data_IF_815494144114
#
_entry.id   IF_815494144114
#
_cell.length_a   1.000
_cell.length_b   1.000
_cell.length_c   1.000
_cell.angle_alpha   90.00
_cell.angle_beta   90.00
_cell.angle_gamma   90.00
#
_symmetry.space_group_name_H-M   'P 1'
#
loop_
_entity.id
_entity.type
_entity.pdbx_description
1 polymer ?
#
# COMPACT_ATOMS: atom_id res chain seq x y z
N UNK A 1 7.79 -28.17 4.39
CA UNK A 1 8.44 -26.93 5.60
C UNK A 1 8.28 -25.63 4.73
N UNK A 2 8.61 -25.36 3.69
CA UNK A 2 8.86 -24.20 3.01
C UNK A 2 7.44 -23.51 2.78
N UNK A 3 6.57 -24.61 2.00
CA UNK A 3 5.32 -24.02 1.42
C UNK A 3 4.06 -23.63 2.41
N UNK A 4 4.48 -23.80 3.42
CA UNK A 4 3.23 -23.57 4.81
C UNK A 4 3.90 -22.43 4.75
N UNK A 5 5.27 -22.34 5.20
CA UNK A 5 5.93 -20.55 5.29
C UNK A 5 5.81 -19.65 4.61
N UNK A 6 5.76 -20.38 3.08
CA UNK A 6 5.53 -19.06 2.26
C UNK A 6 4.27 -18.72 2.06
N UNK A 7 3.33 -19.34 2.49
CA UNK A 7 1.79 -19.32 2.42
C UNK A 7 1.47 -17.80 3.27
N UNK A 8 2.29 -18.78 4.50
CA UNK A 8 2.42 -17.35 6.00
C UNK A 8 2.53 -16.04 5.80
N UNK A 9 3.96 -16.07 5.17
CA UNK A 9 4.51 -15.03 5.10
C UNK A 9 4.21 -14.16 3.72
N UNK A 10 3.46 -14.54 3.02
CA UNK A 10 2.26 -13.97 2.00
C UNK A 10 1.21 -13.42 2.18
N UNK A 11 0.43 -14.07 2.74
CA UNK A 11 -0.40 -13.81 3.59
C UNK A 11 -0.19 -12.27 5.26
N UNK A 12 0.88 -13.02 5.48
CA UNK A 12 1.61 -11.09 6.34
C UNK A 12 1.80 -10.48 5.79
N UNK A 13 2.55 -10.32 4.51
CA UNK A 13 3.56 -9.10 4.19
C UNK A 13 1.84 -8.70 3.25
N UNK A 14 0.98 -9.35 2.66
CA UNK A 14 -0.18 -8.46 2.17
C UNK A 14 -1.13 -8.07 2.81
N UNK A 15 -1.41 -8.64 4.06
CA UNK A 15 -2.74 -8.50 5.39
C UNK A 15 -1.92 -7.33 5.45
N UNK A 16 -0.53 -7.02 5.88
CA UNK A 16 0.26 -5.84 6.73
C UNK A 16 0.26 -4.48 5.24
N UNK A 17 0.80 -5.24 4.12
CA UNK A 17 0.10 -3.54 3.45
C UNK A 17 -1.14 -3.16 2.85
N UNK A 18 -2.17 -4.26 3.29
CA UNK A 18 -3.64 -3.72 3.19
C UNK A 18 -3.96 -3.21 4.32
N UNK A 19 -3.57 -3.34 5.39
CA UNK A 19 -3.81 -2.43 6.53
C UNK A 19 -2.90 -0.72 6.54
N UNK A 20 -1.73 -1.19 6.10
CA UNK A 20 -1.44 0.21 6.12
C UNK A 20 -1.94 1.60 4.60
N UNK A 21 -2.31 0.65 3.41
CA UNK A 21 -3.57 1.17 2.69
C UNK A 21 -4.90 1.73 3.36
N UNK A 22 -5.62 1.03 4.16
CA UNK A 22 -6.50 1.51 4.67
C UNK A 22 -5.96 2.32 5.87
N UNK A 23 -5.12 2.22 6.47
CA UNK A 23 -5.02 3.89 6.98
C UNK A 23 -4.16 5.01 6.42
N UNK A 24 -3.91 4.81 4.98
CA UNK A 24 -3.78 5.61 4.43
C UNK A 24 -5.20 6.67 3.80
N UNK A 25 -6.44 5.89 3.71
CA UNK A 25 -7.37 5.95 3.28
C UNK A 25 -8.17 6.64 4.64
N UNK A 26 -8.32 5.93 5.57
CA UNK A 26 -8.73 6.41 6.80
C UNK A 26 -8.23 7.84 7.22
N UNK A 27 -7.19 8.18 6.65
CA UNK A 27 -6.45 9.30 7.33
C UNK A 27 -6.80 10.93 6.32
N UNK A 28 -6.20 10.43 4.66
CA UNK A 28 -6.77 11.19 3.79
C UNK A 28 -8.68 11.55 4.14
N UNK A 29 -9.47 10.80 4.65
CA UNK A 29 -10.86 10.83 4.92
C UNK A 29 -10.98 11.77 6.09
N UNK A 30 -10.00 12.03 6.69
CA UNK A 30 -10.02 12.79 8.17
C UNK A 30 -9.42 14.04 7.68
N UNK A 31 -9.43 14.32 6.80
CA UNK A 31 -9.14 16.16 6.54
C UNK A 31 -10.35 16.69 5.46
N UNK A 32 -11.25 15.46 5.18
CA UNK A 32 -12.12 16.35 4.31
C UNK A 32 -13.49 16.06 5.47
N UNK A 33 -14.01 17.34 5.55
CA UNK A 33 -15.29 16.99 6.29
C UNK A 33 -16.59 16.37 5.21
N UNK A 34 -16.69 16.25 4.12
CA UNK A 34 -17.81 15.85 3.14
C UNK A 34 -17.03 14.41 2.78
N UNK A 35 -16.35 13.61 3.32
CA UNK A 35 -15.85 12.17 2.95
C UNK A 35 -16.96 11.15 2.37
N UNK A 36 -16.53 10.43 1.58
CA UNK A 36 -17.06 9.31 1.26
C UNK A 36 -17.51 8.20 2.30
N UNK A 37 -16.58 7.91 3.18
CA UNK A 37 -16.35 6.73 4.34
C UNK A 37 -17.10 7.84 5.55
N UNK A 38 -17.73 8.58 5.42
CA UNK A 38 -18.42 9.89 6.73
C UNK A 38 -17.20 9.54 7.83
N UNK A 39 -16.04 9.56 7.64
CA UNK A 39 -15.17 9.39 8.68
C UNK A 39 -14.88 11.24 9.11
N UNK A 40 -14.71 10.98 10.92
CA UNK A 40 -14.44 12.62 11.56
C UNK A 40 -13.83 13.21 11.01
N UNK A 41 -14.16 14.69 11.17
CA UNK A 41 -13.04 15.01 10.40
C UNK A 41 -12.13 15.93 11.79
N UNK A 42 -10.41 16.06 11.47
CA UNK A 42 -9.59 15.89 12.40
C UNK A 42 -8.84 17.39 12.14
N UNK A 43 -8.84 18.56 12.84
CA UNK A 43 -8.05 19.10 12.44
C UNK A 43 -6.73 19.62 13.04
N UNK A 44 -6.16 18.62 12.92
CA UNK A 44 -5.07 18.42 13.84
C UNK A 44 -3.67 18.98 13.35
N UNK A 45 -4.06 18.57 11.95
CA UNK A 45 -2.95 18.38 11.13
C UNK A 45 -1.68 17.05 11.30
N UNK A 46 -2.03 16.39 12.05
CA UNK A 46 -1.55 15.19 12.57
C UNK A 46 -0.63 14.01 11.35
N UNK A 47 -1.90 14.29 10.48
CA UNK A 47 -1.95 13.56 8.88
C UNK A 47 -0.59 13.23 8.41
N UNK A 48 0.08 14.23 8.69
CA UNK A 48 1.28 14.40 7.64
C UNK A 48 2.39 14.17 8.36
N UNK A 49 2.15 13.99 9.43
CA UNK A 49 2.99 12.94 10.64
C UNK A 49 3.20 11.95 10.45
N UNK A 50 1.87 11.43 10.30
CA UNK A 50 1.37 9.94 10.06
C UNK A 50 2.35 9.20 8.17
N UNK A 51 2.20 9.98 7.39
CA UNK A 51 2.46 9.66 6.25
C UNK A 51 4.05 9.98 6.25
N UNK A 52 4.72 10.77 6.97
CA UNK A 52 6.28 10.37 7.43
C UNK A 52 6.68 9.73 7.89
N UNK A 53 6.09 8.81 8.93
CA UNK A 53 6.20 7.46 9.77
C UNK A 53 5.95 6.24 9.29
N UNK A 54 4.86 6.20 8.13
CA UNK A 54 4.65 5.56 7.80
C UNK A 54 5.76 4.87 5.97
N UNK A 55 6.40 5.62 5.89
CA UNK A 55 7.39 5.16 4.92
C UNK A 55 8.21 4.12 5.26
N UNK A 56 8.86 4.53 6.33
CA UNK A 56 9.98 3.47 6.72
C UNK A 56 9.08 2.04 6.74
N UNK A 57 7.64 2.24 7.18
CA UNK A 57 7.51 0.84 7.08
C UNK A 57 7.30 0.09 5.74
N UNK A 58 6.91 1.38 4.89
CA UNK A 58 6.93 0.40 3.38
C UNK A 58 8.24 -0.12 2.75
N UNK A 59 9.13 1.01 3.40
CA UNK A 59 10.77 0.22 2.55
C UNK A 59 10.65 -1.19 3.43
N UNK A 60 10.46 -1.60 4.37
CA UNK A 60 10.41 -2.32 5.20
C UNK A 60 10.15 -3.32 4.08
N UNK A 61 8.33 -3.40 4.03
CA UNK A 61 7.61 -4.41 3.38
C UNK A 61 7.73 -4.75 2.05
N UNK A 62 8.32 -3.33 1.02
CA UNK A 62 8.56 -3.91 0.09
C UNK A 62 10.35 -4.81 -0.13
N UNK A 63 11.31 -4.05 0.56
CA UNK A 63 12.24 -5.54 0.85
C UNK A 63 11.58 -6.58 1.20
N UNK A 64 10.84 -6.99 2.02
CA UNK A 64 10.12 -8.34 2.58
C UNK A 64 9.52 -9.05 1.54
N UNK A 65 8.65 -8.46 0.96
CA UNK A 65 8.04 -8.82 -0.33
C UNK A 65 9.33 -9.30 -1.58
N UNK A 66 10.14 -8.78 -1.85
CA UNK A 66 11.48 -8.46 -2.36
C UNK A 66 12.17 -9.74 -2.24
N UNK A 67 12.80 -9.74 -1.53
CA UNK A 67 13.03 -11.20 0.07
C UNK A 67 11.85 -12.67 -0.78
N UNK A 68 10.88 -12.34 -0.44
CA UNK A 68 10.23 -13.12 -0.43
C UNK A 68 9.87 -13.79 -1.69
N UNK A 69 9.83 -13.23 -2.86
CA UNK A 69 10.16 -13.57 -4.34
C UNK A 69 11.30 -14.26 -4.58
N UNK A 70 12.39 -13.42 -4.00
CA UNK A 70 13.75 -14.52 -4.09
C UNK A 70 13.32 -15.97 -3.84
N UNK A 71 13.22 -15.77 -2.48
CA UNK A 71 13.05 -17.29 -1.71
C UNK A 71 12.11 -18.84 -2.39
N UNK A 72 11.20 -17.88 -2.91
CA UNK A 72 10.16 -19.01 -3.12
C UNK A 72 9.94 -18.59 -5.05
N UNK A 73 11.16 -18.26 -5.89
CA UNK A 73 11.31 -17.90 -7.27
C UNK A 73 9.71 -17.18 -7.88
N UNK A 74 9.34 -16.70 -7.22
CA UNK A 74 8.14 -16.32 -7.64
C UNK A 74 8.51 -14.73 -8.64
N UNK A 75 7.63 -14.33 -9.34
CA UNK A 75 7.62 -13.46 -10.66
C UNK A 75 8.23 -12.06 -9.98
N UNK A 76 8.79 -12.01 -9.95
CA UNK A 76 9.80 -10.35 -9.77
C UNK A 76 9.00 -9.19 -9.72
N UNK A 77 8.32 -9.28 -11.53
CA UNK A 77 7.73 -8.34 -11.45
C UNK A 77 6.31 -8.00 -10.83
N UNK A 78 5.82 -8.76 -10.24
CA UNK A 78 4.44 -8.73 -9.32
C UNK A 78 5.02 -8.23 -8.03
N UNK A 79 6.30 -8.00 -7.30
CA UNK A 79 7.06 -7.41 -6.45
C UNK A 79 7.27 -6.29 -6.69
N UNK A 80 7.90 -5.95 -7.37
CA UNK A 80 8.14 -4.18 -8.31
C UNK A 80 7.11 -3.76 -8.21
N UNK A 81 5.76 -3.83 -8.30
CA UNK A 81 4.73 -2.98 -8.20
C UNK A 81 4.14 -2.27 -6.76
N UNK A 82 4.39 -3.00 -6.08
CA UNK A 82 4.44 -2.47 -4.62
C UNK A 82 5.39 -1.15 -4.46
N UNK A 83 6.70 -1.29 -4.48
CA UNK A 83 7.58 0.02 -4.49
C UNK A 83 7.26 1.27 -5.29
N UNK A 84 6.35 0.79 -6.69
CA UNK A 84 5.64 1.90 -7.78
C UNK A 84 4.71 2.56 -6.74
N UNK A 85 3.53 1.67 -6.36
CA UNK A 85 2.50 2.12 -5.79
C UNK A 85 2.96 3.24 -4.39
N UNK A 86 3.85 2.50 -3.96
CA UNK A 86 4.79 3.79 -2.87
C UNK A 86 5.46 4.74 -3.07
N UNK A 87 6.07 4.70 -4.07
CA UNK A 87 6.62 6.19 -4.96
C UNK A 87 5.56 6.77 -5.15
N UNK A 88 4.25 6.35 -5.82
CA UNK A 88 3.22 7.49 -5.98
C UNK A 88 2.19 8.07 -5.07
N UNK A 89 2.52 7.35 -3.69
CA UNK A 89 1.92 8.24 -2.23
C UNK A 89 2.79 9.08 -2.26
N UNK A 90 4.46 8.85 -2.42
CA UNK A 90 5.37 9.55 -1.60
C UNK A 90 5.21 11.01 -2.52
N UNK A 91 4.94 10.61 -4.13
CA UNK A 91 5.14 11.78 -4.86
C UNK A 91 3.90 13.13 -4.67
N UNK A 92 2.65 11.93 -4.63
CA UNK A 92 1.67 12.76 -4.08
C UNK A 92 1.94 13.67 -2.83
N UNK A 93 2.40 13.10 -1.83
CA UNK A 93 2.42 13.82 -0.24
C UNK A 93 3.79 15.46 -0.68
N UNK A 94 4.55 14.84 -1.74
CA UNK A 94 5.32 16.20 -1.84
C UNK A 94 5.28 17.12 -2.28
N UNK A 95 4.32 16.94 -3.66
CA UNK A 95 3.34 17.68 -4.64
C UNK A 95 2.47 18.55 -3.60
N UNK A 96 2.32 18.11 -3.00
CA UNK A 96 0.79 18.94 -1.61
C UNK A 96 1.73 19.67 -1.10
N UNK A 97 2.48 19.39 -0.57
CA UNK A 97 3.62 20.11 0.49
C UNK A 97 3.91 21.28 -0.31
N UNK A 98 4.76 20.88 -1.79
CA UNK A 98 5.20 22.17 -2.41
C UNK A 98 4.61 22.85 -3.42
N UNK A 99 3.28 23.00 -3.54
CA UNK A 99 2.15 23.48 -4.19
C UNK A 99 1.20 24.10 -4.37
N UNK A 100 0.41 23.74 -3.28
CA UNK A 100 -0.64 24.11 -2.97
C UNK A 100 -0.78 25.29 -1.77
N UNK A 101 -1.57 26.57 -2.05
CA UNK A 101 -1.86 26.98 -0.88
C UNK A 101 -3.29 26.52 -0.32
N UNK A 102 -3.32 26.30 1.19
CA UNK A 102 -4.61 25.99 2.07
C UNK A 102 -6.15 25.06 1.97
N UNK A 103 -6.33 25.90 0.47
CA UNK A 103 -8.14 25.39 0.42
C UNK A 103 -7.82 24.24 -0.81
N UNK A 104 -6.93 24.50 -1.42
CA UNK A 104 -7.41 23.55 -2.89
C UNK A 104 -6.60 21.91 -2.69
N UNK A 105 -5.81 22.21 -1.16
CA UNK A 105 -5.02 21.05 -0.80
C UNK A 105 -5.38 19.84 -0.27
N UNK A 106 -6.94 19.98 -0.01
CA UNK A 106 -7.08 18.99 0.77
C UNK A 106 -7.74 17.93 -0.20
N UNK A 107 -9.13 18.50 -1.22
CA UNK A 107 -9.30 17.93 -2.12
C UNK A 107 -8.66 17.10 -2.96
N UNK A 108 -7.04 17.66 -3.27
CA UNK A 108 -6.16 17.10 -4.15
C UNK A 108 -5.74 15.90 -3.29
N UNK A 109 -5.90 16.12 -2.30
CA UNK A 109 -4.89 14.74 -1.53
C UNK A 109 -6.05 13.87 -0.99
N UNK A 110 -7.14 14.31 -1.05
CA UNK A 110 -8.10 13.09 -0.67
C UNK A 110 -8.13 12.21 -2.38
N UNK A 111 -8.79 12.70 -2.68
CA UNK A 111 -8.67 12.15 -4.29
C UNK A 111 -7.70 11.17 -4.82
N UNK A 112 -7.08 11.97 -4.71
CA UNK A 112 -5.09 11.34 -5.23
C UNK A 112 -5.01 9.86 -4.13
N UNK A 113 -5.25 10.01 -3.13
CA UNK A 113 -4.80 9.44 -2.04
C UNK A 113 -5.92 7.69 -2.37
N UNK A 114 -7.46 8.23 -2.37
CA UNK A 114 -8.25 7.74 -3.14
C UNK A 114 -7.72 6.61 -4.25
N UNK A 115 -7.81 7.51 -5.37
CA UNK A 115 -7.00 6.81 -6.60
C UNK A 115 -6.17 5.63 -6.60
N UNK A 116 -5.07 6.37 -5.91
CA UNK A 116 -3.89 5.57 -6.05
C UNK A 116 -4.23 4.49 -4.82
N UNK A 117 -5.09 4.57 -3.70
CA UNK A 117 -5.53 3.17 -2.82
C UNK A 117 -6.08 2.03 -3.62
N UNK A 118 -7.06 2.53 -4.65
CA UNK A 118 -7.62 1.51 -5.22
C UNK A 118 -7.39 0.74 -6.35
N UNK A 119 -6.10 1.66 -7.02
CA UNK A 119 -4.89 1.14 -7.93
C UNK A 119 -4.64 0.00 -6.77
N UNK A 120 -3.77 0.32 -5.98
CA UNK A 120 -3.13 -0.58 -5.10
C UNK A 120 -3.77 -1.82 -4.04
N UNK A 121 -5.33 -1.55 -4.17
CA UNK A 121 -6.04 -2.67 -4.00
C UNK A 121 -6.23 -3.81 -4.96
N UNK A 122 -6.43 -3.33 -6.52
CA UNK A 122 -6.44 -4.11 -6.96
C UNK A 122 -5.24 -4.92 -7.70
N UNK A 123 -4.11 -4.10 -7.56
CA UNK A 123 -2.99 -4.67 -7.81
C UNK A 123 -2.48 -5.67 -6.72
N UNK A 124 -2.79 -5.96 -5.45
CA UNK A 124 -2.22 -6.40 -4.30
C UNK A 124 -3.16 -7.53 -4.65
N UNK A 125 -4.70 -7.64 -4.66
CA UNK A 125 -5.67 -8.81 -4.89
C UNK A 125 -5.00 -9.53 -6.46
N UNK A 126 -4.69 -9.06 -7.25
CA UNK A 126 -4.34 -9.98 -8.27
C UNK A 126 -2.89 -10.40 -8.47
N UNK A 127 -1.88 -9.91 -7.45
CA UNK A 127 -0.43 -10.27 -7.14
C UNK A 127 -0.70 -11.13 -6.70
N UNK A 128 -1.47 -11.28 -5.07
CA UNK A 128 -1.88 -12.41 -4.53
C UNK A 128 -2.15 -13.35 -5.01
N UNK A 129 -3.25 -13.39 -5.79
CA UNK A 129 -3.84 -14.60 -6.57
C UNK A 129 -2.81 -14.92 -7.43
N UNK A 130 -1.90 -14.25 -8.30
CA UNK A 130 -0.75 -15.45 -9.06
C UNK A 130 0.25 -15.69 -8.30
N UNK A 131 0.47 -14.80 -6.73
CA UNK A 131 1.64 -15.67 -6.46
C UNK A 131 1.00 -16.73 -5.46
N UNK A 132 -0.05 -16.90 -5.06
CA UNK A 132 -0.55 -18.08 -4.35
C UNK A 132 -0.72 -18.72 -5.89
N UNK A 133 -1.65 -19.05 -6.70
CA UNK A 133 -1.54 -19.52 -7.52
C UNK A 133 -0.07 -21.02 -7.92
N UNK A 134 1.00 -19.71 -8.20
CA UNK A 134 2.61 -20.16 -8.41
C UNK A 134 2.87 -20.94 -7.21
N UNK A 135 3.05 -20.78 -6.34
CA UNK A 135 2.90 -21.28 -4.42
C UNK A 135 2.11 -23.12 -4.91
N UNK A 136 1.27 -22.49 -5.11
CA UNK A 136 0.34 -24.16 -5.35
C UNK A 136 0.54 -25.23 -6.73
N UNK A 137 1.39 -24.31 -7.43
CA UNK A 137 1.35 -24.88 -8.83
C UNK A 137 3.23 -25.49 -8.56
N UNK A 138 3.58 -24.91 -7.71
CA UNK A 138 5.15 -25.71 -7.41
C UNK A 138 4.80 -26.76 -6.51
N UNK A 139 3.42 -26.92 -5.91
CA UNK A 139 3.20 -28.30 -5.18
C UNK A 139 2.93 -29.14 -6.13
N UNK A 140 2.69 -29.56 -7.59
CA UNK A 140 2.28 -30.42 -8.36
C UNK A 140 3.58 -30.97 -9.37
N UNK A 141 4.25 -30.70 -9.16
CA UNK A 141 5.95 -30.94 -9.65
C UNK A 141 6.90 -31.61 -8.80
N UNK A 142 6.85 -32.11 -7.50
CA UNK A 142 7.67 -32.54 -6.63
C UNK A 142 6.45 -34.00 -5.87
#
# INVERSE_FOLDING_TARGET
>A
MNKIFGLISLVLINSSLLYLIYWYVYIASSIKVDNIFNIPYEPSGMQLFFYFISLPFFLVLALLSLLHSYHFELRRSLCTGIPIIWLAYFILILCIDFIVHFSARNNLLYYGILSISCVAVAYLIYSTYCQFLQLSNSTRKN
#
